data_IF_900774356008
#
_entry.id   IF_900774356008
#
_cell.length_a   1.000
_cell.length_b   1.000
_cell.length_c   1.000
_cell.angle_alpha   90.00
_cell.angle_beta   90.00
_cell.angle_gamma   90.00
#
_symmetry.space_group_name_H-M   'P 1'
#
loop_
_entity.id
_entity.type
_entity.pdbx_description
1 polymer ?
#
# COMPACT_ATOMS: atom_id res chain seq x y z
N UNK A 1 31.19 84.72 0.30
CA UNK A 1 31.76 83.35 0.11
C UNK A 1 33.56 83.71 0.12
N UNK A 2 34.37 83.87 0.52
CA UNK A 2 35.03 82.68 1.35
C UNK A 2 35.57 82.61 2.66
N UNK A 3 35.54 82.66 4.04
CA UNK A 3 35.62 82.28 5.28
C UNK A 3 36.46 81.47 5.82
N UNK A 4 38.09 82.58 6.25
CA UNK A 4 38.42 81.72 7.20
C UNK A 4 39.44 80.77 7.04
N UNK A 5 41.01 81.36 7.37
CA UNK A 5 42.17 80.30 7.05
C UNK A 5 42.87 81.16 8.58
N UNK A 6 43.58 80.71 9.61
CA UNK A 6 44.72 80.62 10.57
C UNK A 6 43.79 81.04 12.03
N UNK A 7 44.14 81.19 13.17
CA UNK A 7 45.38 80.99 13.34
C UNK A 7 45.48 80.17 15.13
N UNK A 8 46.50 79.18 15.63
CA UNK A 8 47.27 79.50 16.66
C UNK A 8 46.53 78.74 17.98
N UNK A 9 47.26 77.42 19.11
CA UNK A 9 47.70 77.61 19.78
C UNK A 9 47.96 76.51 20.55
N UNK A 10 49.60 76.24 21.10
CA UNK A 10 49.87 75.88 22.16
C UNK A 10 50.17 73.99 22.16
N UNK A 11 51.27 74.00 22.10
CA UNK A 11 52.15 72.70 22.99
C UNK A 11 51.78 73.23 24.85
N UNK A 12 51.92 72.51 25.89
CA UNK A 12 53.41 71.59 25.92
C UNK A 12 53.58 69.89 26.68
N UNK A 13 54.54 69.41 26.24
CA UNK A 13 55.66 69.00 27.07
C UNK A 13 55.00 67.49 28.17
N UNK A 14 56.09 65.98 28.52
CA UNK A 14 56.67 65.76 29.34
C UNK A 14 56.90 64.34 29.04
N UNK A 15 57.96 63.86 28.92
CA UNK A 15 58.92 63.22 29.41
C UNK A 15 58.68 61.74 30.13
N UNK A 16 59.42 60.85 30.18
CA UNK A 16 60.41 60.09 30.38
C UNK A 16 60.67 58.49 29.60
N UNK A 17 61.89 58.60 29.56
CA UNK A 17 62.40 56.82 29.13
C UNK A 17 62.52 55.67 30.08
N UNK A 18 62.59 54.71 29.91
CA UNK A 18 63.35 53.47 30.04
C UNK A 18 61.82 52.64 30.54
N UNK A 19 62.15 50.96 30.34
CA UNK A 19 63.15 50.20 29.91
C UNK A 19 62.81 49.09 30.22
N UNK A 20 62.78 48.08 29.26
CA UNK A 20 63.12 46.58 29.77
C UNK A 20 62.16 45.39 30.68
N UNK A 21 61.29 44.19 29.91
CA UNK A 21 61.10 43.05 30.10
C UNK A 21 61.15 42.62 31.36
N UNK A 22 59.85 41.80 31.59
CA UNK A 22 59.48 40.43 32.00
C UNK A 22 58.25 39.88 31.36
N UNK A 23 58.14 39.04 31.46
CA UNK A 23 57.36 37.64 31.49
C UNK A 23 55.56 37.73 31.05
N UNK A 24 55.96 37.29 29.82
CA UNK A 24 54.10 36.77 30.01
C UNK A 24 53.84 35.45 30.47
N UNK A 25 53.23 35.79 31.37
CA UNK A 25 52.14 34.60 32.20
C UNK A 25 51.60 34.30 31.49
N UNK A 26 51.21 32.80 30.80
CA UNK A 26 50.18 31.91 30.00
C UNK A 26 49.25 31.70 31.49
N UNK A 27 48.15 32.22 31.55
CA UNK A 27 47.14 32.37 32.16
C UNK A 27 46.16 31.47 31.32
N UNK A 28 45.90 29.94 31.11
CA UNK A 28 45.10 29.24 30.57
C UNK A 28 43.78 29.43 31.27
N UNK A 29 43.01 30.72 31.50
CA UNK A 29 41.43 30.69 32.00
C UNK A 29 40.68 29.19 31.24
N UNK A 30 40.29 28.42 32.10
CA UNK A 30 39.11 27.61 31.80
C UNK A 30 38.02 28.00 31.99
N UNK A 31 37.64 28.48 30.60
CA UNK A 31 36.38 29.32 30.77
C UNK A 31 34.82 28.08 30.51
N UNK A 32 34.45 27.96 31.37
CA UNK A 32 32.96 27.31 31.63
C UNK A 32 32.21 27.85 30.84
N UNK A 33 31.68 27.21 29.54
CA UNK A 33 31.28 27.57 28.33
C UNK A 33 30.04 26.56 28.22
N UNK A 34 28.91 26.33 28.65
CA UNK A 34 27.70 25.38 28.79
C UNK A 34 27.35 25.79 27.13
N UNK A 35 27.75 25.61 26.26
CA UNK A 35 26.94 24.71 25.30
C UNK A 35 26.16 23.88 24.82
N UNK A 36 24.88 23.31 25.49
CA UNK A 36 24.13 22.66 24.93
C UNK A 36 23.89 22.08 23.29
N UNK A 37 23.58 21.41 23.38
CA UNK A 37 22.56 20.50 22.44
C UNK A 37 22.94 19.59 20.82
N UNK A 38 22.23 18.90 21.08
CA UNK A 38 22.31 17.81 19.58
C UNK A 38 23.36 17.57 18.27
N UNK A 39 24.28 16.64 18.41
CA UNK A 39 24.22 15.96 17.04
C UNK A 39 23.83 14.68 17.70
N UNK A 40 22.27 14.33 17.70
CA UNK A 40 21.51 13.06 17.34
C UNK A 40 20.57 13.45 16.17
N UNK A 41 20.27 15.26 15.49
CA UNK A 41 19.53 15.43 14.78
C UNK A 41 19.74 15.06 12.87
N UNK A 42 20.29 14.28 12.65
CA UNK A 42 21.14 13.36 11.30
C UNK A 42 20.64 12.09 11.40
N UNK A 43 20.48 11.31 12.45
CA UNK A 43 19.67 10.26 11.53
C UNK A 43 17.86 10.42 11.64
N UNK A 44 17.15 11.42 12.11
CA UNK A 44 15.87 12.11 12.16
C UNK A 44 15.30 12.18 10.51
N UNK A 45 16.83 12.90 10.13
CA UNK A 45 16.36 13.25 8.86
C UNK A 45 16.32 12.26 7.35
N UNK A 46 17.24 11.00 7.95
CA UNK A 46 17.11 9.94 6.97
C UNK A 46 16.06 8.96 6.60
N UNK A 47 14.87 9.71 7.52
CA UNK A 47 13.41 8.83 7.27
C UNK A 47 12.99 9.42 5.86
N UNK A 48 13.62 10.29 4.99
CA UNK A 48 13.06 10.29 3.74
C UNK A 48 13.33 9.27 2.68
N UNK A 49 12.68 7.76 2.97
CA UNK A 49 12.38 6.51 2.47
C UNK A 49 10.68 6.70 2.03
N UNK A 50 11.29 7.79 0.71
CA UNK A 50 10.39 7.70 -0.71
C UNK A 50 9.56 6.15 -1.00
N UNK A 51 9.14 6.05 0.07
CA UNK A 51 7.88 5.03 -0.34
C UNK A 51 6.41 5.92 -0.55
N UNK A 52 6.77 6.05 -1.94
CA UNK A 52 5.16 6.61 -2.46
C UNK A 52 3.99 5.38 -2.06
N UNK A 53 3.19 6.45 -1.63
CA UNK A 53 2.12 5.34 -0.55
C UNK A 53 1.11 5.58 -1.55
N UNK A 54 0.64 4.36 -1.92
CA UNK A 54 -0.58 3.87 -2.56
C UNK A 54 -1.73 4.16 -1.75
N UNK A 55 -2.52 5.58 -1.98
CA UNK A 55 -3.40 6.19 -1.70
C UNK A 55 -4.64 6.24 -2.00
N UNK A 56 -4.77 5.40 -3.28
CA UNK A 56 -5.76 5.83 -4.21
C UNK A 56 -5.79 3.97 -4.68
N UNK A 57 -7.09 3.50 -4.60
CA UNK A 57 -7.37 2.19 -5.29
C UNK A 57 -8.10 2.82 -6.84
N UNK A 58 -7.28 2.93 -8.19
CA UNK A 58 -7.68 3.00 -9.33
C UNK A 58 -7.66 1.77 -10.00
N UNK A 59 -8.71 1.63 -10.46
CA UNK A 59 -9.01 0.21 -11.24
C UNK A 59 -9.79 0.60 -12.50
N UNK A 60 -9.11 -0.12 -13.78
CA UNK A 60 -9.85 0.09 -14.85
C UNK A 60 -10.57 -1.48 -15.06
N UNK A 61 -11.80 -1.59 -15.62
CA UNK A 61 -12.52 -2.48 -15.78
C UNK A 61 -12.93 -2.31 -17.24
N UNK A 62 -12.43 -3.72 -18.30
CA UNK A 62 -12.55 -3.49 -19.57
C UNK A 62 -13.50 -4.62 -20.06
N UNK A 63 -14.59 -4.83 -20.80
CA UNK A 63 -15.32 -5.79 -21.24
C UNK A 63 -15.42 -5.73 -22.52
N UNK A 64 -15.37 -7.36 -22.47
CA UNK A 64 -15.48 -7.58 -24.59
C UNK A 64 -16.89 -7.69 -24.26
N UNK A 65 -17.07 -7.94 -25.61
CA UNK A 65 -18.74 -7.84 -26.18
C UNK A 65 -19.30 -9.36 -25.75
N UNK A 66 -18.40 -10.03 -25.65
CA UNK A 66 -18.78 -11.37 -25.12
C UNK A 66 -19.65 -11.70 -23.69
N UNK A 67 -18.86 -10.61 -23.08
CA UNK A 67 -19.14 -10.77 -21.56
C UNK A 67 -20.47 -11.48 -20.84
N UNK A 68 -20.22 -12.51 -20.05
CA UNK A 68 -21.27 -13.03 -19.37
C UNK A 68 -22.55 -13.42 -20.44
N UNK A 69 -22.35 -14.33 -21.05
CA UNK A 69 -22.91 -14.62 -22.28
C UNK A 69 -24.21 -15.74 -21.65
N UNK A 70 -25.78 -15.62 -21.67
CA UNK A 70 -26.21 -16.77 -21.58
C UNK A 70 -26.21 -18.18 -22.39
N UNK A 71 -27.00 -19.40 -22.39
CA UNK A 71 -26.80 -20.60 -22.99
C UNK A 71 -27.29 -20.26 -24.17
N UNK A 72 -27.63 -19.54 -24.90
CA UNK A 72 -28.37 -18.80 -25.99
C UNK A 72 -26.65 -18.02 -26.81
N UNK A 73 -25.76 -17.36 -26.01
CA UNK A 73 -24.63 -16.92 -26.62
C UNK A 73 -24.89 -15.17 -26.71
N UNK A 74 -26.42 -15.06 -25.84
CA UNK A 74 -26.41 -13.19 -25.84
C UNK A 74 -25.40 -12.66 -24.65
N UNK A 75 -24.67 -11.90 -24.93
CA UNK A 75 -24.29 -11.48 -23.82
C UNK A 75 -25.22 -10.80 -22.94
N UNK A 76 -23.95 -10.80 -21.25
CA UNK A 76 -25.22 -10.12 -20.05
C UNK A 76 -24.24 -8.85 -19.40
N UNK A 77 -24.78 -7.99 -18.43
CA UNK A 77 -23.84 -7.77 -17.68
C UNK A 77 -23.95 -8.35 -16.44
N UNK A 78 -22.53 -7.71 -15.71
CA UNK A 78 -22.66 -8.87 -14.70
C UNK A 78 -21.98 -7.57 -13.12
N UNK A 79 -21.81 -8.32 -11.86
CA UNK A 79 -21.30 -6.94 -11.06
C UNK A 79 -20.10 -7.07 -10.75
N UNK A 80 -18.86 -6.48 -10.94
CA UNK A 80 -18.04 -6.52 -9.93
C UNK A 80 -18.36 -6.19 -9.07
N UNK A 81 -17.55 -6.76 -7.97
CA UNK A 81 -17.20 -6.41 -6.53
C UNK A 81 -15.69 -6.58 -6.10
N UNK A 82 -15.16 -4.92 -5.74
CA UNK A 82 -13.76 -5.08 -5.24
C UNK A 82 -13.59 -5.41 -3.50
N UNK A 83 -13.25 -5.62 -3.03
CA UNK A 83 -13.02 -5.91 -1.71
C UNK A 83 -11.35 -5.53 -1.35
N UNK A 84 -11.44 -3.97 -0.36
CA UNK A 84 -10.36 -4.04 0.05
C UNK A 84 -10.03 -4.74 1.83
N UNK A 85 -8.38 -5.92 1.80
CA UNK A 85 -8.59 -6.59 3.12
C UNK A 85 -7.42 -6.51 3.41
N UNK A 86 -7.21 -6.70 4.45
CA UNK A 86 -6.02 -6.82 5.51
C UNK A 86 -4.95 -8.17 4.70
N UNK A 87 -5.70 -9.09 4.86
CA UNK A 87 -5.27 -9.96 4.22
C UNK A 87 -5.76 -11.08 3.35
N UNK A 88 -4.90 -11.84 2.11
CA UNK A 88 -6.07 -12.61 1.10
C UNK A 88 -6.26 -14.01 1.55
N UNK A 89 -5.72 -14.93 2.94
CA UNK A 89 -5.81 -15.87 2.82
C UNK A 89 -7.54 -16.55 3.09
N UNK A 90 -8.29 -15.64 3.79
CA UNK A 90 -9.76 -15.95 4.37
C UNK A 90 -10.35 -15.52 2.60
N UNK A 91 -9.90 -15.17 1.81
CA UNK A 91 -10.46 -14.27 0.78
C UNK A 91 -10.31 -15.49 -0.11
N UNK A 92 -8.81 -16.14 -0.43
CA UNK A 92 -8.57 -17.15 -1.49
C UNK A 92 -9.49 -18.67 -1.02
N UNK A 93 -9.04 -18.67 0.19
CA UNK A 93 -9.72 -19.62 0.24
C UNK A 93 -11.51 -19.80 0.00
N UNK A 94 -12.23 -18.95 0.48
CA UNK A 94 -13.49 -18.59 -0.23
C UNK A 94 -14.09 -18.72 -1.54
N UNK A 95 -14.84 -19.97 -1.82
CA UNK A 95 -15.78 -20.04 -3.28
C UNK A 95 -16.62 -19.06 -3.59
N UNK A 96 -17.24 -19.55 -4.63
CA UNK A 96 -18.05 -18.39 -4.99
C UNK A 96 -19.34 -18.22 -4.59
N UNK A 97 -19.82 -18.81 -4.04
CA UNK A 97 -21.33 -19.17 -3.49
C UNK A 97 -20.89 -18.05 -2.14
N UNK A 98 -20.48 -18.77 -1.25
CA UNK A 98 -19.85 -18.13 -0.05
C UNK A 98 -19.41 -16.42 -0.49
N UNK A 99 -18.99 -15.92 -1.26
CA UNK A 99 -18.66 -14.76 -1.79
C UNK A 99 -19.84 -13.62 -2.60
N UNK A 100 -20.98 -15.26 -3.48
CA UNK A 100 -22.08 -14.35 -3.94
C UNK A 100 -23.28 -13.93 -2.37
N UNK A 101 -22.74 -14.75 -1.59
CA UNK A 101 -24.65 -15.36 -0.81
C UNK A 101 -24.16 -14.46 0.97
N UNK A 102 -22.64 -14.63 1.00
CA UNK A 102 -22.63 -14.39 2.52
C UNK A 102 -20.88 -13.75 2.52
N UNK A 103 -20.63 -12.78 1.81
CA UNK A 103 -19.05 -12.37 2.19
C UNK A 103 -18.37 -11.40 3.12
N UNK A 104 -20.00 -10.75 3.53
CA UNK A 104 -19.01 -9.65 4.47
C UNK A 104 -19.08 -10.28 5.93
N UNK A 105 -19.82 -11.41 6.14
CA UNK A 105 -20.02 -12.59 6.98
C UNK A 105 -18.74 -13.12 7.29
N UNK A 106 -18.40 -13.84 6.11
CA UNK A 106 -17.01 -14.25 5.82
C UNK A 106 -15.77 -14.03 5.39
N UNK A 107 -15.55 -12.66 4.89
CA UNK A 107 -14.22 -11.88 5.08
C UNK A 107 -14.33 -11.05 6.35
N UNK A 108 -15.26 -10.93 7.39
CA UNK A 108 -15.64 -9.82 8.76
C UNK A 108 -14.23 -9.55 9.46
N UNK A 109 -13.40 -10.13 9.47
CA UNK A 109 -11.87 -10.21 10.14
C UNK A 109 -10.74 -8.90 9.28
N UNK A 110 -10.86 -9.48 8.07
CA UNK A 110 -10.23 -8.90 6.79
C UNK A 110 -10.75 -7.74 6.12
N UNK A 111 -12.04 -8.08 6.26
CA UNK A 111 -12.61 -6.69 5.34
C UNK A 111 -12.47 -5.07 5.98
N UNK A 112 -11.88 -4.43 4.83
CA UNK A 112 -12.06 -2.72 5.22
C UNK A 112 -13.06 -1.78 4.14
N UNK A 113 -13.29 -2.74 3.21
CA UNK A 113 -13.90 -1.80 2.46
C UNK A 113 -14.74 -2.49 1.04
N UNK A 114 -16.13 -2.22 0.85
CA UNK A 114 -16.51 -3.00 -0.45
C UNK A 114 -17.01 -1.58 -1.45
N UNK A 115 -16.62 -2.05 -2.90
CA UNK A 115 -17.36 -1.45 -4.35
C UNK A 115 -17.90 -2.76 -4.98
N UNK A 116 -18.68 -2.16 -5.63
CA UNK A 116 -19.47 -2.73 -6.74
C UNK A 116 -19.91 -1.93 -7.71
N UNK A 117 -19.56 -2.75 -9.00
CA UNK A 117 -19.60 -1.97 -10.41
C UNK A 117 -20.14 -2.70 -11.00
N UNK A 118 -21.57 -2.42 -11.64
CA UNK A 118 -22.50 -3.04 -13.14
C UNK A 118 -21.18 -2.82 -14.75
N UNK A 119 -21.16 -3.84 -14.41
CA UNK A 119 -20.53 -4.36 -15.89
C UNK A 119 -21.02 -4.34 -17.34
N UNK A 120 -21.03 -3.99 -17.88
CA UNK A 120 -21.95 -3.83 -19.44
C UNK A 120 -21.39 -4.12 -20.13
N UNK A 121 -21.28 -5.45 -21.13
CA UNK A 121 -20.67 -5.91 -22.54
C UNK A 121 -20.28 -4.77 -23.32
N UNK A 122 -19.25 -4.86 -23.18
CA UNK A 122 -18.32 -3.99 -24.69
C UNK A 122 -18.00 -2.76 -23.82
N UNK A 123 -18.47 -2.56 -22.66
CA UNK A 123 -17.77 -1.38 -21.61
C UNK A 123 -17.10 -1.29 -20.97
N UNK A 124 -16.44 -0.02 -20.71
CA UNK A 124 -15.85 0.42 -19.56
C UNK A 124 -16.25 1.10 -18.32
N UNK A 125 -15.37 0.43 -17.12
CA UNK A 125 -15.64 0.89 -15.96
C UNK A 125 -14.45 1.87 -15.28
N UNK A 126 -14.46 2.74 -14.96
CA UNK A 126 -13.34 3.28 -13.83
C UNK A 126 -13.63 3.35 -12.35
N UNK A 127 -13.29 3.08 -11.64
CA UNK A 127 -12.96 3.12 -10.04
C UNK A 127 -11.58 3.74 -9.36
N UNK A 128 -11.94 5.04 -8.90
CA UNK A 128 -11.20 5.46 -7.69
C UNK A 128 -11.33 5.85 -6.76
N UNK A 129 -11.26 5.28 -5.77
CA UNK A 129 -11.60 5.19 -3.87
C UNK A 129 -10.42 5.41 -3.59
N UNK A 130 -10.46 6.28 -2.08
CA UNK A 130 -9.23 6.11 -1.36
C UNK A 130 -8.58 4.37 -0.99
N UNK A 131 -7.26 4.45 -1.05
CA UNK A 131 -7.43 3.05 -0.65
C UNK A 131 -7.03 3.24 1.03
N UNK A 132 -7.77 1.96 1.42
CA UNK A 132 -7.83 2.00 3.64
C UNK A 132 -6.21 1.96 3.30
N UNK A 133 -5.76 2.47 4.22
CA UNK A 133 -3.97 2.65 5.42
C UNK A 133 -4.14 1.07 5.64
N UNK A 134 -4.48 0.08 5.98
CA UNK A 134 -4.24 -0.85 6.64
C UNK A 134 -4.52 -2.06 5.24
N UNK A 135 -5.18 -1.99 3.95
CA UNK A 135 -5.17 -2.60 2.85
C UNK A 135 -3.86 -2.80 2.32
N UNK A 136 -3.46 -4.35 2.77
CA UNK A 136 -2.55 -5.30 1.67
C UNK A 136 -2.85 -6.01 0.62
N UNK A 137 -4.38 -5.83 0.14
CA UNK A 137 -4.90 -6.73 -0.98
C UNK A 137 -5.85 -6.04 -1.48
N UNK A 138 -6.05 -6.17 -2.91
CA UNK A 138 -7.59 -5.92 -3.73
C UNK A 138 -8.23 -6.96 -4.60
N UNK A 139 -8.91 -7.79 -3.41
CA UNK A 139 -9.94 -8.72 -3.83
C UNK A 139 -10.76 -8.03 -5.02
N UNK A 140 -10.55 -8.65 -6.42
CA UNK A 140 -11.93 -8.63 -7.12
C UNK A 140 -12.45 -9.83 -7.78
N UNK A 141 -13.96 -10.12 -7.77
CA UNK A 141 -14.66 -10.86 -7.48
C UNK A 141 -15.79 -10.72 -9.08
N UNK A 142 -15.86 -11.24 -10.03
CA UNK A 142 -17.17 -11.05 -10.81
C UNK A 142 -18.21 -11.83 -10.48
N UNK A 143 -19.44 -11.48 -10.91
CA UNK A 143 -20.27 -12.69 -10.18
C UNK A 143 -20.96 -12.79 -11.66
N UNK A 144 -20.36 -14.03 -12.45
CA UNK A 144 -21.15 -14.31 -13.45
C UNK A 144 -21.97 -15.13 -13.08
N UNK A 145 -22.55 -15.35 -14.15
CA UNK A 145 -24.17 -16.18 -14.34
C UNK A 145 -23.59 -17.53 -13.96
N UNK A 146 -22.66 -18.16 -14.67
CA UNK A 146 -21.60 -19.45 -14.57
C UNK A 146 -20.21 -19.45 -14.88
N UNK A 147 -20.00 -19.44 -13.45
CA UNK A 147 -18.46 -19.76 -13.22
C UNK A 147 -18.38 -20.92 -13.35
N UNK A 148 -17.81 -21.12 -14.56
CA UNK A 148 -17.03 -22.11 -14.77
C UNK A 148 -15.89 -22.74 -14.16
N UNK A 149 -16.08 -24.25 -14.28
CA UNK A 149 -15.13 -24.86 -13.23
C UNK A 149 -13.53 -24.42 -13.69
N UNK A 150 -13.06 -23.81 -14.87
CA UNK A 150 -11.53 -23.39 -15.40
C UNK A 150 -11.84 -21.77 -15.72
N UNK A 151 -12.60 -20.72 -15.08
CA UNK A 151 -12.38 -20.08 -16.01
C UNK A 151 -12.37 -18.98 -14.14
N UNK A 152 -11.29 -18.16 -14.21
CA UNK A 152 -10.63 -16.86 -13.38
C UNK A 152 -12.05 -15.98 -13.15
N UNK A 153 -12.74 -16.17 -11.91
CA UNK A 153 -13.68 -15.23 -11.72
C UNK A 153 -13.37 -14.28 -10.49
N UNK A 154 -12.73 -14.76 -10.07
CA UNK A 154 -11.71 -14.24 -8.83
C UNK A 154 -10.49 -14.07 -9.21
N UNK A 155 -9.63 -12.35 -8.50
CA UNK A 155 -8.00 -11.85 -8.20
C UNK A 155 -7.85 -11.13 -6.82
N UNK A 156 -6.57 -11.57 -6.71
CA UNK A 156 -6.07 -10.86 -5.20
C UNK A 156 -4.78 -10.21 -6.21
N UNK A 157 -5.01 -8.68 -5.76
CA UNK A 157 -3.78 -8.01 -5.89
C UNK A 157 -3.28 -7.35 -5.25
N UNK A 158 -2.04 -7.86 -4.70
CA UNK A 158 -1.05 -6.95 -3.83
C UNK A 158 -1.16 -5.49 -3.62
N UNK A 159 -1.52 -4.98 -2.79
CA UNK A 159 -1.02 -3.45 -2.71
C UNK A 159 0.08 -3.06 -3.15
N UNK A 160 1.30 -4.15 -3.06
CA UNK A 160 2.66 -3.60 -3.57
C UNK A 160 2.71 -3.81 -5.16
N UNK A 161 1.86 -4.13 -6.30
CA UNK A 161 1.76 -4.17 -7.02
C UNK A 161 0.96 -3.31 -7.94
N UNK A 162 0.53 -2.14 -6.89
CA UNK A 162 -0.22 -0.78 -7.10
C UNK A 162 0.79 0.32 -7.59
N UNK A 163 1.50 -0.01 -7.18
CA UNK A 163 2.90 1.30 -7.41
C UNK A 163 3.42 1.03 -9.44
N UNK A 164 3.14 0.02 -9.47
CA UNK A 164 3.31 -0.58 -11.30
C UNK A 164 2.33 -0.57 -12.03
N UNK A 165 1.08 -0.57 -11.24
CA UNK A 165 0.53 -0.69 -12.51
C UNK A 165 -1.08 -0.03 -11.78
N UNK A 166 -0.72 1.50 -11.95
CA UNK A 166 -2.00 2.51 -11.80
C UNK A 166 -2.26 3.15 -13.27
N UNK A 167 -3.59 3.00 -13.71
CA UNK A 167 -3.99 2.17 -13.10
C UNK A 167 -4.59 0.69 -13.38
N UNK A 168 -4.88 -0.13 -12.15
CA UNK A 168 -5.36 -1.43 -12.35
C UNK A 168 -5.61 -2.13 -13.22
N UNK A 169 -5.72 -2.78 -14.70
CA UNK A 169 -6.26 -2.98 -15.67
C UNK A 169 -6.83 -4.17 -15.38
N UNK A 170 -8.12 -4.97 -15.26
CA UNK A 170 -8.87 -6.17 -15.59
C UNK A 170 -9.32 -6.22 -16.42
N UNK A 171 -9.22 -7.11 -17.14
CA UNK A 171 -10.00 -7.32 -18.25
C UNK A 171 -11.49 -8.22 -18.39
N UNK A 172 -12.64 -8.43 -18.74
CA UNK A 172 -13.41 -9.28 -18.14
C UNK A 172 -14.13 -10.10 -19.55
N UNK A 173 -13.56 -11.18 -19.72
CA UNK A 173 -14.04 -11.66 -21.40
C UNK A 173 -14.68 -13.26 -20.91
N UNK A 174 -15.89 -12.95 -21.54
CA UNK A 174 -16.80 -14.26 -21.22
C UNK A 174 -16.92 -14.20 -19.64
N UNK A 175 -16.78 -15.37 -19.23
CA UNK A 175 -17.09 -15.47 -18.21
C UNK A 175 -15.68 -15.85 -17.15
N UNK A 176 -14.24 -14.98 -17.53
CA UNK A 176 -13.10 -15.05 -17.37
C UNK A 176 -12.71 -13.19 -17.01
N UNK A 177 -12.00 -12.85 -15.47
CA UNK A 177 -11.20 -12.43 -14.71
C UNK A 177 -9.64 -12.73 -15.72
N UNK A 178 -9.27 -10.91 -16.45
CA UNK A 178 -7.93 -11.17 -16.37
C UNK A 178 -7.07 -9.61 -16.09
N UNK A 179 -6.49 -10.07 -15.23
CA UNK A 179 -5.25 -9.03 -14.67
C UNK A 179 -4.52 -8.79 -15.68
N UNK A 180 -4.22 -7.54 -16.31
CA UNK A 180 -3.50 -6.96 -17.48
C UNK A 180 -2.43 -6.24 -16.91
N UNK A 181 -1.04 -6.85 -16.75
CA UNK A 181 0.40 -6.59 -16.72
C UNK A 181 0.18 -4.82 -17.18
N UNK A 182 1.30 -4.14 -16.19
CA UNK A 182 1.63 -2.96 -16.80
C UNK A 182 2.59 -2.74 -18.58
N UNK A 183 2.58 -3.64 -19.71
CA UNK A 183 3.11 -3.90 -20.57
C UNK A 183 2.01 -4.45 -21.23
N UNK A 184 0.63 -4.42 -20.44
CA UNK A 184 -0.42 -4.96 -21.26
C UNK A 184 -0.70 -6.36 -21.52
N UNK A 185 0.13 -7.23 -20.98
CA UNK A 185 -0.23 -8.79 -21.11
C UNK A 185 -0.56 -9.35 -19.84
N UNK A 186 -1.80 -10.18 -20.61
CA UNK A 186 -2.33 -11.43 -19.39
C UNK A 186 -1.45 -11.74 -18.19
N UNK A 187 -1.79 -11.72 -16.95
CA UNK A 187 -1.12 -12.88 -15.99
C UNK A 187 -2.47 -13.61 -15.38
N UNK A 188 -2.24 -14.87 -15.90
CA UNK A 188 -2.94 -16.17 -15.61
C UNK A 188 -2.92 -16.16 -14.35
N UNK A 189 -3.21 -16.49 -13.35
CA UNK A 189 -3.41 -16.87 -11.90
C UNK A 189 -4.95 -17.82 -11.73
N UNK A 190 -4.51 -19.15 -11.53
CA UNK A 190 -5.84 -19.89 -11.68
C UNK A 190 -6.33 -20.34 -9.71
N UNK A 191 -7.42 -19.83 -10.12
CA UNK A 191 -8.39 -19.94 -8.34
C UNK A 191 -8.42 -21.18 -8.13
N UNK A 192 -7.92 -21.97 -6.92
CA UNK A 192 -8.23 -22.97 -6.36
C UNK A 192 -10.34 -23.08 -6.99
N UNK A 193 -10.70 -23.80 -7.26
CA UNK A 193 -11.83 -24.48 -7.17
C UNK A 193 -12.42 -25.41 -6.48
N UNK A 194 -13.29 -25.73 -5.30
CA UNK A 194 -13.88 -26.88 -4.74
C UNK A 194 -13.12 -26.88 -3.14
N UNK A 195 -14.24 -26.70 -2.23
CA UNK A 195 -13.78 -27.32 -0.39
C UNK A 195 -13.50 -27.90 -0.91
N UNK A 196 -12.13 -28.63 -0.46
CA UNK A 196 -12.00 -29.96 -0.79
C UNK A 196 -13.31 -30.52 0.80
N UNK A 197 -14.02 -31.96 0.85
CA UNK A 197 -14.52 -32.47 2.02
C UNK A 197 -13.95 -31.97 2.68
N UNK A 198 -14.07 -31.69 4.47
CA UNK A 198 -13.53 -32.14 5.33
C UNK A 198 -13.15 -33.60 5.81
N UNK A 199 -11.84 -33.79 5.69
CA UNK A 199 -11.68 -35.37 6.35
C UNK A 199 -12.62 -35.95 7.66
N UNK A 200 -12.95 -36.66 6.70
CA UNK A 200 -14.28 -37.25 7.83
C UNK A 200 -12.86 -37.58 8.91
N UNK A 201 -13.42 -37.78 10.51
CA UNK A 201 -12.21 -37.92 11.43
C UNK A 201 -12.46 -39.69 11.28
N UNK A 202 -10.94 -40.11 11.49
CA UNK A 202 -10.62 -41.34 11.01
C UNK A 202 -11.65 -41.71 12.67
N UNK A 203 -12.43 -43.30 12.35
CA UNK A 203 -13.02 -44.04 13.60
C UNK A 203 -11.89 -44.27 14.29
N UNK A 204 -11.88 -44.13 15.72
CA UNK A 204 -10.58 -44.90 16.44
C UNK A 204 -11.64 -46.37 16.78
N UNK A 205 -10.93 -47.24 15.94
CA UNK A 205 -10.92 -48.46 16.58
C UNK A 205 -10.25 -48.90 17.96
N UNK A 206 -11.65 -48.84 18.83
CA UNK A 206 -11.44 -49.85 20.22
C UNK A 206 -10.91 -51.39 20.16
N UNK A 207 -9.53 -51.12 20.22
CA UNK A 207 -9.56 -52.84 20.49
C UNK A 207 -10.41 -53.74 21.56
N UNK A 208 -10.82 -54.84 21.32
CA UNK A 208 -11.92 -55.08 21.85
C UNK A 208 -11.14 -55.86 23.57
N UNK A 209 -11.91 -55.69 24.42
CA UNK A 209 -11.84 -55.96 25.91
C UNK A 209 -12.44 -57.99 25.29
N UNK A 210 -11.55 -58.86 25.34
CA UNK A 210 -11.90 -60.31 25.94
C UNK A 210 -12.00 -60.03 26.95
N UNK A 211 -13.44 -60.57 27.85
CA UNK A 211 -12.88 -61.08 29.17
C UNK A 211 -14.19 -61.77 29.39
N UNK A 212 -14.14 -62.94 30.19
CA UNK A 212 -14.73 -64.43 30.48
C UNK A 212 -16.23 -64.38 31.07
N UNK A 213 -17.25 -65.42 30.77
CA UNK A 213 -18.43 -65.46 31.25
C UNK A 213 -19.15 -67.22 30.04
#
# INVERSE_FOLDING_TARGET
MDNNQMNILRIPIGRSLAGAVATVVVVATAGCGVGQAVKDSTVGAAKWVFTTQVKTMNVDLVARSSLNANAAGQPLSTVVRLYQLKDAKTFDQLDYTRLQTHDLDALKADLLATKDVVLRPGANASVSEPMHPDAQVVGVVAFFREPGERAVWKLAVPKKQWKQTDPVKVEVRDNTLVLVDAKDRPIVRSAPQQSAPAPKPKASVQPGTQDEG
#
